data_IF_602061551860
#
_entry.id   IF_602061551860
#
_cell.length_a   1.000
_cell.length_b   1.000
_cell.length_c   1.000
_cell.angle_alpha   90.00
_cell.angle_beta   90.00
_cell.angle_gamma   90.00
#
_symmetry.space_group_name_H-M   'P 1'
#
loop_
_entity.id
_entity.type
_entity.pdbx_description
1 polymer ?
#
# COMPACT_ATOMS: atom_id res chain seq x y z
N UNK A 1 -4.23 -69.00 -23.46
CA UNK A 1 -5.17 -68.45 -24.58
C UNK A 1 -5.96 -67.11 -23.55
N UNK A 2 -5.76 -66.70 -22.85
CA UNK A 2 -6.79 -65.53 -21.86
C UNK A 2 -6.13 -64.61 -21.01
N UNK A 3 -5.02 -63.94 -21.17
CA UNK A 3 -4.34 -62.78 -20.63
C UNK A 3 -4.09 -61.59 -21.70
N UNK A 4 -4.18 -61.76 -22.79
CA UNK A 4 -4.23 -60.84 -23.84
C UNK A 4 -5.66 -60.32 -24.26
N UNK A 5 -7.08 -60.64 -23.92
CA UNK A 5 -8.10 -60.14 -23.97
C UNK A 5 -8.20 -59.57 -23.18
N UNK A 6 -7.87 -59.28 -21.44
CA UNK A 6 -8.20 -58.11 -20.90
C UNK A 6 -7.42 -56.91 -21.28
N UNK A 7 -6.26 -56.93 -21.51
CA UNK A 7 -5.52 -56.08 -21.58
C UNK A 7 -6.26 -54.19 -23.03
N UNK A 8 -7.13 -55.22 -23.82
CA UNK A 8 -7.89 -54.31 -25.08
C UNK A 8 -9.30 -53.97 -24.25
N UNK A 9 -9.85 -54.79 -23.48
CA UNK A 9 -11.01 -54.27 -22.51
C UNK A 9 -10.90 -53.20 -21.94
N UNK A 10 -9.35 -53.21 -21.08
CA UNK A 10 -9.21 -51.63 -20.20
C UNK A 10 -8.97 -50.52 -21.37
N UNK A 11 -8.51 -50.83 -22.24
CA UNK A 11 -8.34 -49.43 -23.28
C UNK A 11 -9.49 -48.50 -23.96
N UNK A 12 -10.50 -49.81 -24.44
CA UNK A 12 -11.61 -49.11 -24.70
C UNK A 12 -12.62 -48.26 -24.10
N UNK A 13 -12.64 -48.73 -22.62
CA UNK A 13 -13.12 -48.31 -21.83
C UNK A 13 -12.63 -46.71 -20.92
N UNK A 14 -11.16 -46.26 -21.34
CA UNK A 14 -11.00 -45.23 -21.25
C UNK A 14 -11.41 -44.27 -22.41
N UNK A 15 -11.20 -44.99 -23.28
CA UNK A 15 -11.67 -44.01 -24.72
C UNK A 15 -12.93 -43.67 -24.93
N UNK A 16 -14.22 -44.15 -24.33
CA UNK A 16 -15.47 -44.22 -24.31
C UNK A 16 -16.22 -43.10 -23.10
N UNK A 17 -15.50 -43.15 -22.13
CA UNK A 17 -15.77 -41.64 -20.91
C UNK A 17 -14.95 -40.35 -21.63
N UNK A 18 -14.01 -40.31 -22.28
CA UNK A 18 -13.80 -39.05 -22.97
C UNK A 18 -15.03 -38.05 -23.96
N UNK A 19 -16.38 -38.31 -22.56
CA UNK A 19 -16.96 -37.42 -23.23
C UNK A 19 -16.96 -35.94 -22.36
N UNK A 20 -16.51 -34.87 -24.08
CA UNK A 20 -16.41 -34.20 -24.23
C UNK A 20 -16.57 -33.12 -23.19
N UNK A 21 -15.53 -32.44 -22.56
CA UNK A 21 -15.38 -31.42 -21.75
C UNK A 21 -15.77 -30.19 -22.57
N UNK A 22 -17.29 -30.17 -23.26
CA UNK A 22 -17.28 -29.60 -23.34
C UNK A 22 -16.95 -27.99 -22.53
N UNK A 23 -16.16 -27.25 -23.37
CA UNK A 23 -15.91 -25.48 -22.71
C UNK A 23 -16.78 -24.96 -22.98
N UNK A 24 -17.65 -24.99 -21.90
CA UNK A 24 -18.45 -24.10 -21.17
C UNK A 24 -18.19 -22.84 -21.72
N UNK A 25 -18.85 -22.06 -23.07
CA UNK A 25 -18.15 -20.57 -23.04
C UNK A 25 -17.80 -19.93 -21.65
N UNK A 26 -17.18 -19.88 -21.11
CA UNK A 26 -17.29 -19.01 -19.58
C UNK A 26 -17.17 -17.84 -20.55
N UNK A 27 -18.93 -17.15 -20.98
CA UNK A 27 -19.11 -15.79 -20.76
C UNK A 27 -18.28 -15.28 -19.79
N UNK A 28 -17.14 -14.62 -19.55
CA UNK A 28 -17.02 -13.99 -18.82
C UNK A 28 -17.79 -12.79 -19.34
N UNK A 29 -19.01 -13.08 -18.24
CA UNK A 29 -19.46 -11.78 -17.79
C UNK A 29 -18.66 -10.83 -17.60
N UNK A 30 -18.58 -9.92 -18.49
CA UNK A 30 -17.40 -8.93 -18.61
C UNK A 30 -18.62 -7.74 -18.17
N UNK A 31 -18.59 -7.99 -16.73
CA UNK A 31 -18.79 -6.91 -15.99
C UNK A 31 -18.67 -5.59 -16.14
N UNK A 32 -19.54 -4.49 -16.77
CA UNK A 32 -19.02 -3.26 -16.99
C UNK A 32 -18.13 -3.01 -16.35
N UNK A 33 -16.84 -2.88 -16.13
CA UNK A 33 -16.04 -2.15 -15.39
C UNK A 33 -16.71 -0.58 -15.71
N UNK A 34 -17.32 -0.21 -14.90
CA UNK A 34 -17.96 1.02 -14.95
C UNK A 34 -17.10 1.70 -15.28
N UNK A 35 -17.50 2.66 -16.47
CA UNK A 35 -16.52 3.88 -17.29
C UNK A 35 -16.33 4.97 -16.27
N UNK A 36 -17.35 4.81 -14.95
CA UNK A 36 -16.95 5.51 -13.76
C UNK A 36 -15.77 5.27 -13.36
N UNK A 37 -15.02 3.80 -12.88
CA UNK A 37 -14.20 3.68 -12.36
C UNK A 37 -12.70 3.56 -13.41
N UNK A 38 -13.22 3.57 -14.47
CA UNK A 38 -12.02 4.05 -15.29
C UNK A 38 -11.56 5.17 -15.41
N UNK A 39 -12.40 5.94 -15.35
CA UNK A 39 -12.31 7.66 -15.08
C UNK A 39 -11.32 8.49 -13.90
N UNK A 40 -11.73 7.32 -12.87
CA UNK A 40 -11.26 7.52 -11.75
C UNK A 40 -9.70 6.87 -11.34
N UNK A 41 -9.59 6.23 -11.85
CA UNK A 41 -8.74 5.26 -11.69
C UNK A 41 -7.61 6.08 -12.86
N UNK A 42 -7.99 6.49 -13.80
CA UNK A 42 -6.67 7.39 -14.46
C UNK A 42 -6.57 8.57 -13.69
N UNK A 43 -7.77 9.46 -13.33
CA UNK A 43 -7.78 10.55 -12.17
C UNK A 43 -6.39 9.94 -11.26
N UNK A 44 -6.72 9.00 -10.22
CA UNK A 44 -5.79 8.88 -9.23
C UNK A 44 -4.01 8.38 -10.14
N UNK A 45 -3.97 7.85 -11.28
CA UNK A 45 -2.78 7.59 -12.32
C UNK A 45 -2.14 9.29 -12.60
N UNK A 46 -3.02 10.18 -12.26
CA UNK A 46 -2.27 11.46 -13.19
C UNK A 46 -1.99 12.13 -11.56
N UNK A 47 -2.97 11.95 -10.64
CA UNK A 47 -2.13 12.57 -9.47
C UNK A 47 -0.75 12.05 -9.00
N UNK A 48 -0.80 10.48 -8.95
CA UNK A 48 0.78 9.66 -8.87
C UNK A 48 1.61 10.36 -9.59
N UNK A 49 0.99 10.50 -10.80
CA UNK A 49 2.56 11.17 -11.92
C UNK A 49 2.43 12.56 -11.63
N UNK A 50 1.89 13.17 -11.04
CA UNK A 50 2.30 14.66 -10.48
C UNK A 50 2.11 15.30 -12.20
N UNK A 51 0.81 14.75 -12.78
CA UNK A 51 0.16 15.26 -14.17
C UNK A 51 -1.14 16.20 -13.61
N UNK A 52 -1.84 15.83 -12.55
CA UNK A 52 -2.93 16.44 -11.98
C UNK A 52 -2.14 17.11 -10.65
N UNK A 53 -2.18 18.32 -10.28
CA UNK A 53 -1.90 19.34 -9.32
C UNK A 53 -2.93 20.19 -8.50
N UNK A 54 -2.71 20.27 -7.37
CA UNK A 54 -2.88 21.47 -6.46
C UNK A 54 -4.81 21.37 -6.31
N UNK A 55 -5.02 19.95 -6.80
CA UNK A 55 -6.89 19.50 -5.99
C UNK A 55 -6.67 19.80 -4.59
N UNK A 56 -7.70 20.08 -3.81
CA UNK A 56 -7.83 20.31 -2.71
C UNK A 56 -9.13 19.13 -1.88
N UNK A 57 -9.97 18.35 -2.77
CA UNK A 57 -10.35 17.07 -2.44
C UNK A 57 -10.69 16.04 -3.93
N UNK A 58 -10.63 14.98 -3.56
CA UNK A 58 -10.89 13.95 -4.49
C UNK A 58 -12.30 14.10 -4.71
N UNK A 59 -12.34 14.22 -6.60
CA UNK A 59 -13.89 13.87 -7.25
C UNK A 59 -14.49 13.14 -6.31
N UNK A 60 -15.79 13.65 -6.23
CA UNK A 60 -16.94 12.99 -5.46
C UNK A 60 -17.43 11.49 -6.01
N UNK A 61 -17.10 11.97 -7.27
CA UNK A 61 -17.88 10.61 -8.34
C UNK A 61 -16.90 9.36 -8.22
N UNK A 62 -15.45 9.81 -7.80
CA UNK A 62 -14.77 8.39 -7.28
C UNK A 62 -14.48 7.97 -5.95
N UNK A 63 -15.31 8.57 -4.89
CA UNK A 63 -15.71 8.24 -3.44
C UNK A 63 -15.43 6.17 -3.50
N UNK A 64 -16.51 5.51 -4.50
CA UNK A 64 -16.09 4.10 -4.45
C UNK A 64 -14.91 3.56 -4.82
N UNK A 65 -14.59 4.53 -5.94
CA UNK A 65 -12.89 3.66 -6.61
C UNK A 65 -11.76 4.00 -5.35
N UNK A 66 -11.90 5.27 -4.57
CA UNK A 66 -10.34 5.53 -3.68
C UNK A 66 -10.74 4.39 -2.04
N UNK A 67 -12.37 4.16 -2.29
CA UNK A 67 -12.29 3.29 -0.98
C UNK A 67 -12.03 1.97 -1.71
N UNK A 68 -12.58 1.70 -2.47
CA UNK A 68 -12.00 0.08 -2.81
C UNK A 68 -10.58 -0.14 -2.85
N UNK A 69 -9.62 0.90 -3.48
CA UNK A 69 -8.33 1.19 -3.37
C UNK A 69 -7.66 1.25 -2.29
N UNK A 70 -7.75 1.87 -1.25
CA UNK A 70 -7.61 2.09 0.38
C UNK A 70 -7.75 1.00 0.71
N UNK A 71 -8.94 0.36 1.05
CA UNK A 71 -9.30 -0.73 1.77
C UNK A 71 -9.40 -2.45 1.07
N UNK A 72 -8.97 -2.40 -0.07
CA UNK A 72 -9.46 -3.64 -0.85
C UNK A 72 -7.78 -4.14 -1.25
N UNK A 73 -6.95 -3.95 -0.80
CA UNK A 73 -5.33 -4.72 -0.61
C UNK A 73 -5.05 -4.12 -1.67
N UNK A 74 -4.88 -3.05 -3.02
CA UNK A 74 -4.43 -2.74 -3.69
C UNK A 74 -3.77 -1.50 -3.19
N UNK A 75 -3.89 -0.67 -2.02
CA UNK A 75 -2.71 0.64 -2.02
C UNK A 75 -1.40 -0.36 -1.42
N UNK A 76 -1.84 -1.44 -0.29
CA UNK A 76 -0.40 -2.74 -0.02
C UNK A 76 -0.03 -2.88 -0.67
N UNK A 77 -0.99 -3.78 -1.77
CA UNK A 77 0.44 -4.15 -2.59
C UNK A 77 1.07 -3.13 -3.86
N UNK A 78 1.18 -1.99 -4.08
CA UNK A 78 1.58 -0.79 -4.43
C UNK A 78 2.78 -0.46 -3.51
N UNK A 79 2.35 0.09 -2.21
CA UNK A 79 3.40 0.46 -1.06
C UNK A 79 4.41 -1.11 -1.06
N UNK A 80 4.14 -2.44 -0.96
CA UNK A 80 5.00 -3.52 -0.76
C UNK A 80 6.25 -3.55 -2.00
N UNK A 81 5.44 -3.03 -3.11
CA UNK A 81 6.20 -3.70 -4.49
C UNK A 81 6.80 -2.11 -4.56
N UNK A 82 7.04 -0.89 -4.41
CA UNK A 82 8.18 0.18 -4.16
C UNK A 82 8.92 0.01 -3.12
N UNK A 83 8.50 -0.35 -1.84
CA UNK A 83 9.63 -0.65 -0.85
C UNK A 83 10.08 -1.87 -1.09
N UNK A 84 10.01 -2.75 -2.13
CA UNK A 84 10.42 -3.51 -2.47
C UNK A 84 11.96 -3.79 -3.36
N UNK A 85 11.53 -2.45 -4.58
CA UNK A 85 12.74 -1.58 -4.97
C UNK A 85 13.71 -0.83 -4.50
N UNK A 86 13.11 -0.70 -3.18
CA UNK A 86 14.02 0.42 -2.14
C UNK A 86 14.24 -0.42 -1.58
N UNK A 87 14.40 -1.73 -0.70
CA UNK A 87 15.39 -2.69 -0.62
C UNK A 87 16.02 -3.37 -1.75
N UNK A 88 15.67 -3.38 -2.38
CA UNK A 88 17.00 -3.91 -3.84
C UNK A 88 18.06 -2.99 -4.12
N UNK A 89 17.69 -1.25 -4.19
CA UNK A 89 18.74 0.01 -4.23
C UNK A 89 19.44 -0.07 -3.48
N UNK A 90 19.32 -0.60 -1.72
CA UNK A 90 19.88 -0.23 -0.45
C UNK A 90 20.59 -1.56 -0.38
N UNK A 91 20.14 -2.79 -1.22
CA UNK A 91 21.34 -3.42 -1.19
C UNK A 91 22.47 -3.72 -2.06
N UNK A 92 22.66 -2.89 -2.55
CA UNK A 92 23.90 -3.00 -3.46
C UNK A 92 24.41 -1.37 -3.34
N UNK A 93 24.01 -0.62 -2.15
CA UNK A 93 25.33 -0.17 -1.28
C UNK A 93 26.24 -0.55 -0.32
N UNK A 94 27.43 0.73 -0.44
CA UNK A 94 28.13 0.33 0.84
C UNK A 94 27.72 1.22 1.79
N UNK A 95 27.90 1.11 2.58
CA UNK A 95 27.03 2.23 3.58
C UNK A 95 28.97 2.13 4.28
N UNK A 96 28.90 3.63 4.26
CA UNK A 96 30.63 4.23 4.80
C UNK A 96 30.68 4.15 6.17
N UNK A 97 31.60 4.13 7.01
CA UNK A 97 32.25 4.02 8.29
C UNK A 97 32.28 5.27 8.64
N UNK A 98 32.12 6.75 7.92
CA UNK A 98 31.56 8.06 8.66
C UNK A 98 30.54 8.31 9.18
N UNK A 99 29.57 7.20 9.05
CA UNK A 99 28.47 7.85 9.84
C UNK A 99 27.36 8.65 8.79
N UNK A 100 28.14 9.25 7.56
CA UNK A 100 27.22 9.99 6.97
C UNK A 100 26.17 9.29 6.24
N UNK A 101 25.93 8.50 5.43
CA UNK A 101 24.95 7.86 4.79
C UNK A 101 23.44 7.79 5.66
N UNK A 102 22.78 9.05 5.29
CA UNK A 102 21.59 9.20 5.90
C UNK A 102 20.29 9.02 4.60
N UNK A 103 19.06 8.60 5.27
CA UNK A 103 17.65 8.07 4.67
C UNK A 103 16.98 9.56 5.10
N UNK A 104 15.91 9.77 4.69
CA UNK A 104 15.22 10.60 4.90
C UNK A 104 13.46 10.25 4.54
N UNK A 105 12.79 10.25 5.91
CA UNK A 105 11.61 9.70 5.42
C UNK A 105 10.33 10.56 6.21
N UNK A 106 9.14 11.23 5.54
CA UNK A 106 8.05 11.73 5.91
C UNK A 106 7.47 10.84 7.06
N UNK A 107 6.57 11.30 7.26
CA UNK A 107 5.79 10.39 8.70
C UNK A 107 4.43 10.37 7.71
N UNK A 108 3.63 11.20 7.63
CA UNK A 108 1.95 11.84 7.58
C UNK A 108 1.28 10.78 5.95
N UNK A 109 0.93 9.73 6.10
CA UNK A 109 0.70 8.66 4.84
C UNK A 109 2.22 7.97 4.51
N UNK A 110 3.28 7.94 5.02
CA UNK A 110 4.34 7.51 4.36
C UNK A 110 5.10 6.53 5.67
N UNK A 111 5.04 6.72 7.15
CA UNK A 111 5.53 6.25 8.10
C UNK A 111 4.13 5.40 8.92
N UNK A 112 3.37 6.20 9.18
CA UNK A 112 2.34 6.39 10.25
C UNK A 112 0.55 6.61 8.66
N UNK A 113 -0.41 5.74 8.94
CA UNK A 113 -1.44 6.12 8.26
C UNK A 113 -2.22 6.98 8.39
N UNK A 114 -2.82 8.13 8.18
CA UNK A 114 -3.99 8.73 8.61
C UNK A 114 -5.28 8.08 7.91
N UNK A 115 -5.53 7.13 7.33
CA UNK A 115 -6.59 6.62 6.56
C UNK A 115 -7.92 6.44 7.65
N UNK A 116 -7.42 6.00 9.05
CA UNK A 116 -8.52 5.87 9.73
C UNK A 116 -9.05 7.47 9.88
N UNK A 117 -9.31 8.52 9.89
CA UNK A 117 -9.02 9.76 10.00
C UNK A 117 -10.08 10.16 8.80
N UNK A 118 -9.53 9.96 7.33
CA UNK A 118 -9.90 9.86 6.26
C UNK A 118 -11.35 9.64 5.65
N UNK A 119 -11.65 7.90 6.60
CA UNK A 119 -12.56 7.36 6.30
C UNK A 119 -13.57 8.05 6.90
N UNK A 120 -13.52 8.72 7.86
CA UNK A 120 -14.64 10.17 8.12
C UNK A 120 -14.79 11.11 7.40
N UNK A 121 -13.63 11.52 6.42
CA UNK A 121 -13.66 12.29 5.22
C UNK A 121 -14.06 11.83 3.83
N UNK A 122 -14.71 10.85 3.90
CA UNK A 122 -14.94 9.80 2.24
C UNK A 122 -13.40 9.95 1.80
N UNK A 123 -12.72 9.42 2.50
CA UNK A 123 -11.22 8.89 2.29
C UNK A 123 -10.95 10.08 1.47
N UNK A 124 -11.28 11.67 1.26
CA UNK A 124 -10.73 12.97 1.11
C UNK A 124 -11.42 13.79 0.01
N UNK A 125 -12.70 13.20 -0.32
CA UNK A 125 -13.97 13.53 -0.93
C UNK A 125 -14.67 14.83 0.12
N UNK A 126 -14.47 14.54 1.17
CA UNK A 126 -14.99 16.20 2.30
C UNK A 126 -13.52 16.61 2.28
N UNK A 127 -13.91 18.66 2.11
CA UNK A 127 -12.30 19.29 2.73
C UNK A 127 -11.69 18.85 4.18
N UNK A 128 -9.84 19.57 3.71
CA UNK A 128 -9.62 19.08 5.02
C UNK A 128 -9.90 19.92 6.04
N UNK A 129 -10.31 19.66 7.34
CA UNK A 129 -10.37 20.08 8.31
C UNK A 129 -9.20 20.12 9.22
N UNK A 130 -8.38 21.19 9.14
CA UNK A 130 -6.82 21.18 10.25
C UNK A 130 -7.40 21.37 11.58
N UNK A 131 -8.13 22.14 11.98
CA UNK A 131 -8.48 21.81 13.50
C UNK A 131 -9.11 20.45 14.56
N UNK A 132 -10.03 19.37 13.47
CA UNK A 132 -9.71 18.37 13.62
C UNK A 132 -8.92 17.30 13.23
N UNK A 133 -8.26 17.30 12.18
CA UNK A 133 -6.84 16.43 12.28
C UNK A 133 -6.09 16.97 13.16
N UNK A 134 -5.63 17.87 13.95
CA UNK A 134 -4.73 18.10 14.80
C UNK A 134 -5.62 17.48 16.00
N UNK A 135 -6.92 18.07 16.40
CA UNK A 135 -7.62 17.01 17.19
C UNK A 135 -7.17 15.16 17.31
N UNK A 136 -7.74 14.95 15.98
CA UNK A 136 -7.17 13.52 15.82
C UNK A 136 -5.57 13.22 16.23
N UNK A 137 -4.53 14.08 15.70
CA UNK A 137 -3.13 13.61 15.04
C UNK A 137 -2.83 13.68 17.26
N UNK A 138 -3.13 14.53 17.75
CA UNK A 138 -3.18 14.33 19.31
C UNK A 138 -3.57 13.06 20.00
N UNK A 139 -4.17 12.67 19.50
CA UNK A 139 -4.72 11.24 20.28
C UNK A 139 -3.42 10.28 20.48
N UNK A 140 -2.58 10.33 18.90
CA UNK A 140 -0.85 9.40 18.83
C UNK A 140 -1.54 7.87 18.82
N UNK A 141 -2.78 7.85 17.75
CA UNK A 141 -3.37 6.56 17.52
C UNK A 141 -3.09 5.88 16.20
N UNK A 142 -2.16 6.45 15.51
CA UNK A 142 -2.36 6.28 13.71
C UNK A 142 -1.28 5.19 13.21
N UNK A 143 -1.98 4.03 13.10
CA UNK A 143 -1.50 2.85 12.83
C UNK A 143 0.18 3.06 11.80
N UNK A 144 1.25 2.14 12.08
CA UNK A 144 2.03 1.99 11.09
C UNK A 144 1.93 1.33 9.44
N UNK A 145 2.71 1.95 9.09
CA UNK A 145 2.48 1.47 7.67
C UNK A 145 3.33 -0.27 7.11
N UNK A 146 2.68 -0.66 7.27
CA UNK A 146 3.66 -2.14 7.44
C UNK A 146 4.69 -2.34 6.77
N UNK A 147 4.93 -1.96 4.88
CA UNK A 147 5.89 -2.10 4.46
C UNK A 147 6.69 -0.99 4.51
N UNK A 148 6.45 -0.27 4.90
CA UNK A 148 7.46 1.39 5.46
C UNK A 148 8.03 0.78 7.04
N UNK A 149 7.51 0.25 8.17
CA UNK A 149 8.42 -0.32 9.14
C UNK A 149 9.54 -1.11 8.82
N UNK A 150 8.96 -1.78 7.69
CA UNK A 150 9.93 -3.08 7.63
C UNK A 150 11.01 -1.90 6.99
N UNK A 151 10.90 -1.68 5.85
CA UNK A 151 12.01 -0.49 5.12
C UNK A 151 13.06 0.07 6.37
N UNK A 152 12.17 0.71 7.28
CA UNK A 152 12.93 1.41 8.44
C UNK A 152 14.09 0.90 9.35
N UNK A 153 13.41 -0.49 9.49
CA UNK A 153 14.08 -1.73 10.07
C UNK A 153 15.58 -2.07 9.71
N UNK A 154 15.34 -2.02 8.53
CA UNK A 154 16.48 -2.43 7.63
C UNK A 154 17.55 -1.64 7.81
N UNK A 155 17.12 -0.33 7.02
CA UNK A 155 17.45 0.88 7.10
C UNK A 155 18.55 0.59 8.38
N UNK A 156 17.94 1.79 9.44
CA UNK A 156 18.74 1.33 10.67
C UNK A 156 19.51 0.24 11.01
N UNK A 157 19.30 -1.61 10.47
CA UNK A 157 20.26 -2.19 10.90
C UNK A 157 21.69 -2.31 10.41
N UNK A 158 21.26 -1.46 8.96
CA UNK A 158 22.16 -1.53 7.85
C UNK A 158 23.10 -0.46 8.12
N UNK A 159 23.05 0.66 8.80
CA UNK A 159 23.63 1.51 9.85
C UNK A 159 23.32 3.02 8.95
N UNK A 160 22.45 2.87 7.81
CA UNK A 160 21.97 4.62 7.80
C UNK A 160 21.42 5.26 9.24
N UNK A 161 21.84 6.44 8.78
CA UNK A 161 21.06 7.71 9.61
C UNK A 161 20.38 8.27 9.43
N UNK A 162 19.05 7.41 10.00
CA UNK A 162 17.40 7.48 9.17
C UNK A 162 16.90 9.10 10.01
N UNK A 163 16.30 9.71 9.33
CA UNK A 163 16.03 10.98 9.91
C UNK A 163 14.17 10.89 9.29
N UNK A 164 13.87 11.61 10.27
CA UNK A 164 11.95 11.52 10.27
C UNK A 164 11.99 13.55 9.98
N UNK A 165 11.38 13.62 9.04
CA UNK A 165 10.96 14.72 8.52
C UNK A 165 9.53 15.06 8.82
N UNK A 166 8.41 15.69 9.34
CA UNK A 166 7.17 16.07 8.99
C UNK A 166 6.51 17.56 8.98
N UNK A 167 5.55 17.76 8.91
CA UNK A 167 5.05 19.16 8.42
C UNK A 167 3.72 18.87 9.68
N UNK A 168 3.82 18.37 10.90
CA UNK A 168 2.96 18.58 12.07
C UNK A 168 3.52 19.46 13.51
N UNK A 169 2.54 20.31 13.36
CA UNK A 169 3.27 21.38 14.38
C UNK A 169 3.81 21.07 16.07
N UNK A 170 5.18 21.54 15.68
CA UNK A 170 6.19 21.18 17.00
C UNK A 170 5.63 21.09 18.34
N UNK A 171 5.11 22.09 18.50
CA UNK A 171 4.51 23.01 19.95
C UNK A 171 3.53 22.14 20.18
N UNK A 172 2.61 21.54 19.58
CA UNK A 172 1.31 20.68 20.00
C UNK A 172 1.00 19.08 19.28
N UNK A 173 2.20 18.73 18.52
CA UNK A 173 1.83 17.45 18.34
C UNK A 173 3.01 16.80 18.71
N UNK A 174 3.85 17.22 19.05
CA UNK A 174 5.20 16.49 19.19
C UNK A 174 5.47 15.33 20.31
N UNK A 175 4.97 15.61 21.21
CA UNK A 175 4.92 14.47 22.41
C UNK A 175 3.64 13.08 21.72
N UNK A 176 2.64 13.51 21.35
CA UNK A 176 1.51 12.48 20.25
C UNK A 176 2.52 11.62 19.39
N UNK A 177 3.46 12.35 18.44
CA UNK A 177 4.05 11.77 17.34
C UNK A 177 5.06 10.98 17.85
N UNK A 178 6.01 11.88 18.74
CA UNK A 178 6.93 10.70 19.52
C UNK A 178 6.51 9.45 19.70
N UNK A 179 5.71 9.58 20.61
CA UNK A 179 4.89 8.66 21.73
C UNK A 179 4.13 7.80 19.88
N UNK A 180 3.34 7.87 19.50
CA UNK A 180 2.75 6.96 18.29
C UNK A 180 4.12 6.91 17.45
N UNK A 181 5.22 7.02 16.87
CA UNK A 181 6.13 6.48 16.63
C UNK A 181 6.56 5.16 17.19
N UNK A 182 7.54 5.60 18.08
CA UNK A 182 7.80 4.97 19.26
C UNK A 182 6.93 3.72 19.61
N UNK A 183 5.32 3.64 19.61
CA UNK A 183 4.33 2.63 20.07
C UNK A 183 4.14 1.91 19.03
N UNK A 184 4.31 2.36 17.55
CA UNK A 184 4.09 1.49 16.45
C UNK A 184 5.71 0.94 16.08
N UNK A 185 6.51 1.30 16.58
CA UNK A 185 7.91 0.34 16.40
C UNK A 185 8.93 1.35 15.15
N UNK A 186 8.84 2.63 15.40
CA UNK A 186 9.78 3.32 14.68
C UNK A 186 11.02 3.83 15.82
N UNK A 187 11.76 2.62 15.96
CA UNK A 187 12.79 3.23 16.93
C UNK A 187 14.14 3.08 16.51
N UNK A 188 14.92 4.14 16.60
CA UNK A 188 16.09 3.87 16.18
C UNK A 188 16.40 5.35 15.25
N UNK A 189 15.97 6.37 15.10
CA UNK A 189 16.32 7.45 13.94
C UNK A 189 16.97 8.14 14.51
N UNK A 190 18.00 8.51 13.60
CA UNK A 190 19.10 9.87 14.30
C UNK A 190 17.91 11.15 14.96
N UNK A 191 17.01 11.39 13.87
CA UNK A 191 16.72 12.99 14.25
C UNK A 191 15.05 12.81 14.09
N UNK A 192 14.40 13.53 14.85
CA UNK A 192 12.75 13.88 14.31
C UNK A 192 12.77 15.44 13.96
N UNK A 193 12.52 16.26 13.04
CA UNK A 193 12.19 17.40 12.90
C UNK A 193 11.12 17.74 12.48
N UNK A 194 9.95 18.37 12.86
CA UNK A 194 8.59 18.91 12.59
C UNK A 194 8.58 20.59 11.77
#
# INVERSE_FOLDING_TARGET
MAKRVNEIIIFVFVALFSKAIGAKPYWRTRWPIDRVSTECLTWQLAVEANNVRGWRIVPAHCLSHIEAYMTGGQYEQDVDYIVEQIESYVSELVVGEDGMDAWILDIDDTCLSNVIYYKKKKYGCEPYDPMAFKAWAMKGECPAIPGVLGLFSKLVKNGFKVFLITGRDEETLAPSTIANLHDQGFIGYERLTF
#
